data_IF_614724450775
#
_entry.id   IF_614724450775
#
_cell.length_a   1.000
_cell.length_b   1.000
_cell.length_c   1.000
_cell.angle_alpha   90.00
_cell.angle_beta   90.00
_cell.angle_gamma   90.00
#
_symmetry.space_group_name_H-M   'P 1'
#
loop_
_entity.id
_entity.type
_entity.pdbx_description
1 polymer ?
#
# COMPACT_ATOMS: atom_id res chain seq x y z
N UNK A 1 -22.57 -50.31 -15.01
CA UNK A 1 -21.57 -49.51 -15.14
C UNK A 1 -21.95 -48.28 -14.67
N UNK A 2 -21.79 -47.46 -13.99
CA UNK A 2 -22.42 -45.86 -13.30
C UNK A 2 -21.72 -44.80 -13.46
N UNK A 3 -22.53 -44.05 -14.17
CA UNK A 3 -22.51 -42.46 -14.49
C UNK A 3 -22.63 -41.79 -13.94
N UNK A 4 -21.62 -41.13 -13.25
CA UNK A 4 -21.97 -39.85 -11.80
C UNK A 4 -21.92 -38.52 -12.73
N UNK A 5 -23.25 -37.37 -12.65
CA UNK A 5 -23.21 -36.03 -12.77
C UNK A 5 -22.97 -35.26 -11.25
N UNK A 6 -21.69 -34.69 -11.44
CA UNK A 6 -21.81 -33.61 -10.20
C UNK A 6 -22.62 -32.61 -10.56
N UNK A 7 -24.17 -32.27 -10.16
CA UNK A 7 -24.42 -31.28 -10.35
C UNK A 7 -24.01 -29.67 -9.28
N UNK A 8 -22.92 -28.85 -9.43
CA UNK A 8 -22.27 -28.40 -8.72
C UNK A 8 -22.21 -26.94 -8.99
N UNK A 9 -22.20 -25.91 -9.11
CA UNK A 9 -22.33 -24.53 -9.38
C UNK A 9 -20.68 -24.03 -9.04
N UNK A 10 -20.40 -23.86 -10.18
CA UNK A 10 -18.87 -23.49 -10.40
C UNK A 10 -18.75 -21.80 -9.87
N UNK A 11 -18.49 -21.96 -8.85
CA UNK A 11 -17.50 -20.37 -8.61
C UNK A 11 -16.01 -20.72 -8.89
N UNK A 12 -16.16 -20.43 -10.20
CA UNK A 12 -14.56 -20.08 -10.45
C UNK A 12 -13.86 -19.26 -9.86
N UNK A 13 -14.01 -18.63 -9.25
CA UNK A 13 -12.96 -17.95 -8.68
C UNK A 13 -13.13 -17.85 -6.99
N UNK A 14 -11.79 -18.27 -6.88
CA UNK A 14 -11.25 -18.26 -5.53
C UNK A 14 -11.86 -17.20 -4.60
N UNK A 15 -12.14 -17.42 -3.29
CA UNK A 15 -12.42 -16.92 -2.33
C UNK A 15 -11.12 -15.82 -1.63
N UNK A 16 -12.27 -14.06 -2.21
CA UNK A 16 -11.14 -13.03 -1.55
C UNK A 16 -11.23 -12.37 -0.85
N UNK A 17 -10.12 -12.81 0.12
CA UNK A 17 -10.42 -11.85 1.54
C UNK A 17 -9.93 -10.58 1.32
N UNK A 18 -10.80 -10.10 1.60
CA UNK A 18 -10.56 -8.23 1.53
C UNK A 18 -10.15 -7.83 3.35
N UNK A 19 -9.49 -6.77 3.36
CA UNK A 19 -9.24 -6.28 4.51
C UNK A 19 -8.76 -5.26 4.22
N UNK A 20 -9.41 -3.95 4.94
CA UNK A 20 -9.66 -2.75 5.08
C UNK A 20 -8.89 -2.18 6.17
N UNK A 21 -8.22 -1.00 5.86
CA UNK A 21 -7.23 -0.36 6.52
C UNK A 21 -6.92 1.37 6.58
N UNK A 22 -7.76 1.75 8.02
CA UNK A 22 -7.45 3.20 7.71
C UNK A 22 -7.16 3.98 8.54
N UNK A 23 -6.83 5.67 8.80
CA UNK A 23 -6.29 6.08 9.82
C UNK A 23 -5.93 5.26 11.26
N UNK A 24 -7.69 5.24 11.84
CA UNK A 24 -7.38 4.11 13.24
C UNK A 24 -6.13 2.96 13.10
N UNK A 25 -6.11 2.14 11.93
CA UNK A 25 -5.47 1.13 12.00
C UNK A 25 -3.82 1.25 11.42
N UNK A 26 -3.50 3.03 11.18
CA UNK A 26 -2.21 3.37 11.20
C UNK A 26 -1.41 4.00 10.03
N UNK A 27 -2.16 3.72 8.75
CA UNK A 27 -2.44 4.43 7.46
C UNK A 27 -2.26 6.00 8.17
N UNK A 28 -1.27 6.81 7.15
CA UNK A 28 -1.52 8.72 7.32
C UNK A 28 -2.35 9.13 7.30
N UNK A 29 -2.97 8.73 5.42
CA UNK A 29 -3.98 9.33 5.27
C UNK A 29 -4.93 8.54 4.40
N UNK A 30 -5.57 8.95 4.26
CA UNK A 30 -7.11 8.38 3.61
C UNK A 30 -7.27 8.10 1.61
N UNK A 31 -6.18 9.15 1.26
CA UNK A 31 -5.99 9.34 -0.19
C UNK A 31 -4.91 8.49 -0.80
N UNK A 32 -4.47 6.82 -1.10
CA UNK A 32 -2.92 6.68 -1.73
C UNK A 32 -3.35 7.05 -3.30
N UNK A 33 -2.42 7.22 -3.28
CA UNK A 33 -1.76 8.12 -4.78
C UNK A 33 -0.90 7.24 -5.70
N UNK A 34 -0.25 6.44 -4.65
CA UNK A 34 0.21 4.95 -5.63
C UNK A 34 0.61 3.73 -4.27
N UNK A 35 0.91 2.72 -5.09
CA UNK A 35 1.31 1.78 -3.81
C UNK A 35 2.95 0.99 -4.89
N UNK A 36 3.68 0.90 -4.06
CA UNK A 36 4.93 -0.26 -4.26
C UNK A 36 5.06 -1.32 -3.46
N UNK A 37 5.61 -2.61 -3.90
CA UNK A 37 5.73 -3.55 -3.33
C UNK A 37 7.50 -3.47 -3.21
N UNK A 38 8.28 -3.39 -2.59
CA UNK A 38 9.54 -3.40 -2.47
C UNK A 38 10.41 -4.84 -2.59
N UNK A 39 11.24 -4.64 -2.99
CA UNK A 39 12.43 -6.00 -3.49
C UNK A 39 12.33 -6.95 -1.88
N UNK A 40 12.53 -6.11 -0.84
CA UNK A 40 12.58 -6.96 0.68
C UNK A 40 10.97 -7.54 1.03
N UNK A 41 9.53 -7.32 0.59
CA UNK A 41 8.70 -7.48 0.45
C UNK A 41 7.47 -6.45 1.40
N UNK A 42 8.21 -5.25 1.92
CA UNK A 42 7.30 -4.50 2.64
C UNK A 42 6.43 -3.60 1.47
N UNK A 43 5.35 -3.33 1.34
CA UNK A 43 4.52 -2.41 0.67
C UNK A 43 4.56 -0.79 1.22
N UNK A 44 4.80 -0.24 0.10
CA UNK A 44 4.80 1.40 0.52
C UNK A 44 3.33 2.05 -0.29
N UNK A 45 2.63 2.83 0.76
CA UNK A 45 2.15 3.77 0.19
C UNK A 45 2.11 5.36 0.43
N UNK A 46 2.02 5.72 -0.86
CA UNK A 46 2.42 7.38 -0.65
C UNK A 46 0.81 7.80 -0.49
N UNK A 47 0.82 8.88 -0.07
CA UNK A 47 -0.10 10.27 0.50
C UNK A 47 0.09 11.35 0.40
N UNK A 48 -1.13 12.31 0.29
CA UNK A 48 -0.95 13.55 0.22
C UNK A 48 -0.86 14.05 1.49
N UNK A 49 -0.63 13.10 2.54
CA UNK A 49 0.11 13.44 4.14
C UNK A 49 0.99 12.84 4.33
N UNK A 50 2.34 12.05 3.23
CA UNK A 50 3.54 11.45 3.65
C UNK A 50 3.35 9.99 2.67
N UNK A 51 4.83 9.36 3.24
CA UNK A 51 4.85 7.67 3.16
C UNK A 51 4.36 6.87 4.09
N UNK A 52 3.67 5.93 3.45
CA UNK A 52 3.53 4.56 4.64
C UNK A 52 4.32 3.70 4.22
N UNK A 53 4.94 2.57 5.25
CA UNK A 53 5.70 1.60 4.89
C UNK A 53 4.62 0.20 5.82
N UNK A 54 4.75 -0.95 4.84
CA UNK A 54 3.30 -1.90 5.64
C UNK A 54 4.44 -2.70 5.42
N UNK A 55 4.40 -3.79 6.70
CA UNK A 55 4.96 -5.22 6.54
C UNK A 55 4.10 -6.50 6.04
N UNK A 56 2.63 -6.13 6.77
CA UNK A 56 1.60 -7.25 7.21
C UNK A 56 1.41 -7.27 8.27
N UNK A 57 1.93 -6.37 9.15
CA UNK A 57 0.88 -6.25 10.38
C UNK A 57 0.98 -4.86 10.74
N UNK A 58 2.11 -4.03 11.08
CA UNK A 58 2.39 -2.81 11.65
C UNK A 58 2.62 -1.22 10.47
N UNK A 59 1.67 -0.17 10.20
CA UNK A 59 2.33 0.75 9.38
C UNK A 59 3.71 1.58 10.13
N UNK A 60 4.57 1.71 9.74
CA UNK A 60 5.40 2.86 9.74
C UNK A 60 5.27 4.03 8.54
N UNK A 61 5.20 5.74 9.29
CA UNK A 61 4.93 6.51 8.85
C UNK A 61 6.16 7.53 8.58
N UNK A 62 6.00 8.02 7.29
CA UNK A 62 7.39 9.01 6.98
C UNK A 62 6.64 10.36 6.37
N UNK A 63 7.30 11.55 7.16
CA UNK A 63 6.54 12.88 6.43
C UNK A 63 7.67 13.45 5.97
N UNK A 64 7.59 14.63 5.19
CA UNK A 64 8.69 15.14 4.62
C UNK A 64 8.82 16.40 4.79
N UNK A 65 7.93 17.34 5.92
CA UNK A 65 7.76 18.60 6.34
C UNK A 65 8.41 18.38 8.06
N UNK A 66 8.28 17.39 8.72
CA UNK A 66 8.42 17.40 10.36
C UNK A 66 9.48 17.87 11.16
N UNK A 67 10.43 18.66 9.96
CA UNK A 67 12.04 19.22 10.32
C UNK A 67 11.49 20.52 9.76
N UNK A 68 10.85 21.34 8.89
CA UNK A 68 11.27 22.08 8.02
C UNK A 68 9.76 23.30 8.22
N UNK A 69 10.49 24.43 8.54
CA UNK A 69 9.68 25.53 9.27
C UNK A 69 8.81 26.13 7.82
N UNK A 70 8.73 25.43 6.89
CA UNK A 70 8.47 25.94 5.33
C UNK A 70 7.16 25.53 5.55
N UNK A 71 5.85 26.54 5.90
CA UNK A 71 4.42 26.34 5.64
C UNK A 71 3.88 25.78 4.16
N UNK A 72 4.64 25.71 3.04
CA UNK A 72 4.40 25.42 2.13
C UNK A 72 4.88 24.00 1.24
N UNK A 73 5.68 23.45 1.91
CA UNK A 73 6.73 21.74 2.03
C UNK A 73 5.29 20.94 1.75
N UNK A 74 4.29 20.77 0.72
CA UNK A 74 2.96 19.73 1.05
C UNK A 74 4.05 18.45 0.70
N UNK A 75 3.18 17.19 1.95
CA UNK A 75 3.61 16.58 2.29
C UNK A 75 3.32 15.27 1.05
N UNK A 76 2.63 15.95 0.08
CA UNK A 76 2.18 15.22 -1.14
C UNK A 76 3.29 14.47 -1.84
N UNK A 77 3.37 13.18 -2.07
CA UNK A 77 4.05 11.98 -2.64
C UNK A 77 2.91 11.47 -3.85
N UNK A 78 3.57 11.66 -5.32
CA UNK A 78 2.28 10.90 -6.44
C UNK A 78 2.80 10.25 -6.88
N UNK A 79 3.53 9.77 -6.71
CA UNK A 79 4.57 8.86 -7.39
C UNK A 79 5.92 8.13 -6.40
N UNK A 80 6.17 6.76 -6.14
CA UNK A 80 7.45 6.21 -5.51
C UNK A 80 7.95 5.10 -6.57
N UNK A 81 8.78 4.76 -6.52
CA UNK A 81 9.84 4.08 -7.01
C UNK A 81 11.20 3.63 -6.62
N UNK A 82 11.04 2.08 -6.54
CA UNK A 82 12.21 1.59 -6.04
C UNK A 82 13.56 1.31 -6.80
N UNK A 83 14.32 1.82 -6.50
CA UNK A 83 15.77 1.52 -7.86
C UNK A 83 16.40 0.27 -7.50
N UNK A 84 17.67 -0.54 -8.59
CA UNK A 84 18.08 -1.53 -7.94
C UNK A 84 18.67 -1.94 -6.88
N UNK A 85 19.41 -0.96 -6.43
CA UNK A 85 20.35 -0.57 -5.02
C UNK A 85 19.04 -0.82 -3.78
N UNK A 86 17.69 -0.82 -4.23
CA UNK A 86 16.61 -1.16 -3.60
C UNK A 86 16.55 0.07 -2.03
N UNK A 87 16.79 1.19 -3.06
CA UNK A 87 16.50 2.65 -2.47
C UNK A 87 15.11 3.20 -2.59
N UNK A 88 14.06 3.76 -2.04
CA UNK A 88 13.05 4.10 -2.30
C UNK A 88 12.84 5.84 -2.65
N UNK A 89 12.45 5.83 -3.89
CA UNK A 89 12.60 7.74 -4.56
C UNK A 89 11.08 7.73 -4.46
N UNK A 90 11.17 9.04 -4.37
CA UNK A 90 9.59 10.02 -3.90
C UNK A 90 10.00 10.92 -4.93
N UNK A 91 8.61 10.87 -5.74
CA UNK A 91 8.66 11.89 -6.94
C UNK A 91 7.29 12.70 -6.36
N UNK A 92 7.24 14.61 -6.82
CA UNK A 92 6.44 15.33 -6.08
C UNK A 92 6.37 15.92 -7.07
#
# INVERSE_FOLDING_TARGET
MSLWVVLGELSSQPEIKRVHYTRQDGLPGNAISDILSDSRGYMWGSTWEGLSRFDGFDFVNYKTGADSNIPYLHNRIDRIYEDKSGNIWMMM
#
